data_IF_435489761130
#
_entry.id   IF_435489761130
#
_cell.length_a   1.000
_cell.length_b   1.000
_cell.length_c   1.000
_cell.angle_alpha   90.00
_cell.angle_beta   90.00
_cell.angle_gamma   90.00
#
_symmetry.space_group_name_H-M   'P 1'
#
loop_
_entity.id
_entity.type
_entity.pdbx_description
1 polymer ?
#
# COMPACT_ATOMS: atom_id res chain seq x y z
N UNK A 1 -26.21 -1.66 27.09
CA UNK A 1 -26.72 -2.67 25.92
C UNK A 1 -26.94 -1.15 24.59
N UNK A 2 -27.16 -0.03 24.95
CA UNK A 2 -26.69 0.96 24.21
C UNK A 2 -25.79 1.46 23.67
N UNK A 3 -24.67 1.33 24.63
CA UNK A 3 -23.19 1.59 24.13
C UNK A 3 -22.36 0.44 23.32
N UNK A 4 -22.78 -0.72 23.53
CA UNK A 4 -22.68 -1.98 22.73
C UNK A 4 -23.12 -2.16 21.24
N UNK A 5 -24.13 -1.62 21.02
CA UNK A 5 -24.35 -1.39 19.81
C UNK A 5 -23.44 -0.01 18.74
N UNK A 6 -24.09 0.91 19.83
CA UNK A 6 -22.49 2.22 19.20
C UNK A 6 -21.36 1.70 18.52
N UNK A 7 -20.80 0.87 19.47
CA UNK A 7 -19.13 0.36 19.48
C UNK A 7 -19.47 -0.76 18.13
N UNK A 8 -20.68 -1.74 18.01
CA UNK A 8 -20.53 -2.70 16.36
C UNK A 8 -20.59 -1.53 14.91
N UNK A 9 -21.68 -0.31 15.40
CA UNK A 9 -21.76 0.40 14.27
C UNK A 9 -20.40 1.14 13.65
N UNK A 10 -19.79 1.54 15.06
CA UNK A 10 -18.97 2.35 14.82
C UNK A 10 -17.72 1.87 14.22
N UNK A 11 -17.19 0.64 15.01
CA UNK A 11 -16.43 -0.58 13.78
C UNK A 11 -16.66 -0.81 12.61
N UNK A 12 -17.93 -1.25 12.49
CA UNK A 12 -18.08 -1.35 11.01
C UNK A 12 -17.64 -0.50 10.03
N UNK A 13 -18.33 0.96 10.28
CA UNK A 13 -17.55 1.99 9.37
C UNK A 13 -15.92 2.48 9.04
N UNK A 14 -15.86 2.09 10.10
CA UNK A 14 -14.26 2.24 10.26
C UNK A 14 -13.41 1.28 9.22
N UNK A 15 -13.96 0.01 9.55
CA UNK A 15 -13.65 -1.21 8.56
C UNK A 15 -14.14 -0.85 7.38
N UNK A 16 -15.59 -0.72 7.18
CA UNK A 16 -16.08 -0.31 5.78
C UNK A 16 -15.36 0.52 4.99
N UNK A 17 -15.12 2.08 5.51
CA UNK A 17 -13.60 2.92 4.86
C UNK A 17 -12.76 2.43 4.18
N UNK A 18 -11.86 1.52 5.29
CA UNK A 18 -10.92 1.09 5.42
C UNK A 18 -10.75 0.26 4.04
N UNK A 19 -11.81 -1.11 3.29
CA UNK A 19 -12.00 -1.77 2.62
C UNK A 19 -12.62 -1.08 1.11
N UNK A 20 -12.91 0.30 1.16
CA UNK A 20 -13.29 1.22 0.20
C UNK A 20 -11.79 1.87 -0.35
N UNK A 21 -10.77 1.93 0.90
CA UNK A 21 -9.58 2.84 0.10
C UNK A 21 -9.05 1.57 -0.54
N UNK A 22 -8.60 0.65 0.31
CA UNK A 22 -7.96 -0.74 -0.41
C UNK A 22 -8.72 -1.11 -1.77
N UNK A 23 -9.69 -1.13 -2.10
CA UNK A 23 -10.16 -1.19 -3.36
C UNK A 23 -10.06 -0.41 -4.19
N UNK A 24 -10.13 1.19 -3.90
CA UNK A 24 -9.72 2.39 -4.47
C UNK A 24 -8.41 1.97 -5.24
N UNK A 25 -7.24 1.97 -4.16
CA UNK A 25 -5.59 1.54 -3.74
C UNK A 25 -5.49 0.92 -5.30
N UNK A 26 -6.32 -0.32 -5.46
CA UNK A 26 -6.26 -1.57 -6.17
C UNK A 26 -6.87 -1.38 -7.89
N UNK A 27 -7.72 0.00 -7.46
CA UNK A 27 -8.74 0.18 -8.75
C UNK A 27 -7.00 1.34 -9.57
N UNK A 28 -6.25 2.39 -8.52
CA UNK A 28 -5.12 3.16 -9.05
C UNK A 28 -4.28 2.06 -9.65
N UNK A 29 -4.00 1.09 -9.35
CA UNK A 29 -2.97 0.13 -9.68
C UNK A 29 -2.63 -0.24 -10.89
N UNK A 30 -4.81 -0.63 -10.87
CA UNK A 30 -5.14 -1.50 -12.49
C UNK A 30 -4.92 0.00 -13.59
N UNK A 31 -5.48 1.44 -13.14
CA UNK A 31 -4.95 2.32 -14.21
C UNK A 31 -3.85 2.69 -14.41
N UNK A 32 -2.73 2.78 -13.71
CA UNK A 32 -1.37 2.53 -14.09
C UNK A 32 -0.91 1.57 -15.11
N UNK A 33 -1.19 0.05 -14.83
CA UNK A 33 -1.22 -0.54 -15.48
C UNK A 33 -2.09 -0.51 -17.30
N UNK A 34 -3.12 -0.33 -17.33
CA UNK A 34 -3.87 0.26 -18.14
C UNK A 34 -3.02 1.61 -18.85
N UNK A 35 -2.54 2.73 -18.24
CA UNK A 35 -2.11 3.65 -19.00
C UNK A 35 -0.58 2.88 -19.59
N UNK A 36 0.16 1.94 -18.61
CA UNK A 36 1.53 1.58 -19.27
C UNK A 36 1.21 0.78 -20.75
N UNK A 37 -0.05 0.09 -20.70
CA UNK A 37 0.06 -0.84 -21.78
C UNK A 37 -0.72 0.21 -22.81
N UNK A 38 -1.11 0.82 -22.65
CA UNK A 38 -1.52 2.30 -23.54
C UNK A 38 -0.56 2.58 -24.10
N UNK A 39 -0.03 3.17 -23.33
CA UNK A 39 1.46 4.07 -24.35
C UNK A 39 2.36 2.91 -25.14
N UNK A 40 2.52 1.56 -24.37
CA UNK A 40 3.66 0.73 -24.79
C UNK A 40 2.94 0.05 -26.55
N UNK A 41 1.75 0.12 -26.26
CA UNK A 41 1.13 -0.14 -27.63
C UNK A 41 1.04 1.29 -28.89
N UNK A 42 1.21 2.10 -28.36
CA UNK A 42 1.03 3.31 -28.95
C UNK A 42 2.47 4.38 -29.50
N UNK A 43 3.43 3.90 -29.07
CA UNK A 43 4.90 4.01 -29.11
C UNK A 43 5.98 3.34 -29.68
N UNK A 44 5.11 1.83 -30.01
CA UNK A 44 6.52 0.81 -30.03
C UNK A 44 7.81 1.49 -31.45
N UNK A 45 8.62 1.51 -31.16
CA UNK A 45 9.41 0.97 -29.70
C UNK A 45 9.90 2.07 -28.95
N UNK A 46 8.66 2.02 -27.61
CA UNK A 46 9.41 3.28 -26.57
C UNK A 46 10.15 2.75 -25.65
N UNK A 47 11.62 4.24 -25.82
CA UNK A 47 12.75 3.91 -25.62
C UNK A 47 12.96 4.46 -24.09
N UNK A 48 11.26 5.07 -23.46
CA UNK A 48 11.50 6.27 -22.67
C UNK A 48 11.82 7.63 -22.88
N UNK A 49 11.14 8.75 -21.85
CA UNK A 49 11.64 9.84 -22.32
C UNK A 49 13.29 10.21 -21.48
N UNK A 50 13.38 9.45 -21.00
CA UNK A 50 14.94 9.56 -20.23
C UNK A 50 16.06 9.02 -21.20
N UNK A 51 16.97 10.34 -21.69
CA UNK A 51 17.92 9.99 -22.54
C UNK A 51 18.93 9.58 -21.64
N UNK A 52 18.92 8.55 -21.18
CA UNK A 52 19.80 7.34 -20.23
C UNK A 52 20.71 6.30 -21.00
N UNK A 53 22.18 6.80 -20.63
CA UNK A 53 23.34 6.54 -21.62
C UNK A 53 22.55 4.94 -20.81
N UNK A 54 23.17 3.55 -22.00
CA UNK A 54 22.86 2.50 -21.50
C UNK A 54 24.03 2.15 -20.03
N UNK A 55 25.02 2.81 -20.29
CA UNK A 55 25.72 2.33 -18.54
C UNK A 55 25.18 3.06 -17.22
N UNK A 56 24.20 4.09 -17.62
CA UNK A 56 23.99 4.62 -15.98
C UNK A 56 22.21 3.92 -16.09
N UNK A 57 21.80 3.38 -16.48
CA UNK A 57 20.86 2.41 -16.57
C UNK A 57 20.84 1.36 -15.66
N UNK A 58 21.68 0.87 -15.82
CA UNK A 58 21.76 -0.60 -14.32
C UNK A 58 22.27 0.22 -13.06
N UNK A 59 23.06 1.15 -13.10
CA UNK A 59 22.56 1.76 -11.49
C UNK A 59 21.28 2.83 -11.57
N UNK A 60 21.20 3.45 -12.46
CA UNK A 60 19.17 3.61 -12.11
C UNK A 60 17.73 2.76 -11.19
N UNK A 61 18.65 1.76 -12.23
CA UNK A 61 17.69 0.20 -11.92
C UNK A 61 17.79 0.06 -10.14
N UNK A 62 18.89 -0.24 -9.84
CA UNK A 62 19.14 -0.27 -8.44
C UNK A 62 19.02 0.58 -7.33
N UNK A 63 19.21 1.77 -7.88
CA UNK A 63 18.50 3.05 -6.81
C UNK A 63 17.30 2.97 -6.84
N UNK A 64 16.44 2.87 -7.55
CA UNK A 64 14.92 2.51 -7.69
C UNK A 64 14.58 1.17 -7.28
N UNK A 65 14.90 0.31 -7.18
CA UNK A 65 15.06 -0.75 -6.31
C UNK A 65 15.00 -0.84 -4.97
N UNK A 66 16.37 -0.08 -4.84
CA UNK A 66 16.60 0.28 -3.57
C UNK A 66 15.78 1.59 -2.27
N UNK A 67 15.45 2.14 -3.33
CA UNK A 67 14.19 2.67 -3.09
C UNK A 67 12.75 2.00 -2.46
N UNK A 68 12.77 0.99 -3.66
CA UNK A 68 11.47 -0.09 -3.31
C UNK A 68 11.29 -0.93 -2.08
N UNK A 69 12.71 -1.36 -1.77
CA UNK A 69 12.86 -1.81 -0.71
C UNK A 69 12.75 -1.63 0.63
N UNK A 70 13.58 -0.02 0.46
CA UNK A 70 13.45 0.77 1.59
C UNK A 70 12.13 1.11 2.02
N UNK A 71 10.64 1.11 0.89
CA UNK A 71 9.95 1.33 1.28
C UNK A 71 8.90 0.07 2.08
N UNK A 72 10.00 -1.24 1.89
CA UNK A 72 9.18 -2.49 2.32
C UNK A 72 9.34 -2.26 3.94
N UNK A 73 11.23 -1.83 4.34
CA UNK A 73 11.55 -1.97 5.45
C UNK A 73 10.72 -1.18 6.62
N UNK A 74 10.57 0.26 5.29
CA UNK A 74 9.68 0.95 6.65
C UNK A 74 8.12 0.68 7.24
N UNK A 75 7.65 0.18 6.14
CA UNK A 75 6.28 -0.77 5.98
C UNK A 75 6.49 -1.58 7.16
N UNK A 76 7.34 -2.58 7.53
CA UNK A 76 7.76 -3.66 8.33
C UNK A 76 7.70 -2.65 10.02
N UNK A 77 8.58 -1.76 10.02
CA UNK A 77 9.00 -0.81 11.42
C UNK A 77 7.86 -0.46 11.64
N UNK A 78 7.03 0.58 10.96
CA UNK A 78 5.67 1.11 10.98
C UNK A 78 4.23 -0.24 11.63
N UNK A 79 4.48 -1.22 11.08
CA UNK A 79 3.42 -2.07 11.27
C UNK A 79 3.52 -2.74 12.98
N UNK A 80 4.80 -2.82 12.88
CA UNK A 80 5.91 -3.00 14.35
C UNK A 80 5.45 -2.22 15.81
N UNK A 81 5.61 -0.96 14.80
CA UNK A 81 5.54 -0.02 15.97
C UNK A 81 3.71 -0.20 16.69
N UNK A 82 2.85 0.02 15.15
CA UNK A 82 1.05 0.21 15.49
C UNK A 82 0.69 -0.76 16.44
N UNK A 83 1.13 -1.96 16.13
CA UNK A 83 0.97 -3.18 16.60
C UNK A 83 0.82 -3.34 18.29
N UNK A 84 2.15 -2.37 18.60
CA UNK A 84 2.19 -2.26 20.12
C UNK A 84 1.22 -1.17 20.64
N UNK A 85 0.14 -1.68 21.22
CA UNK A 85 -1.31 -1.28 21.50
C UNK A 85 -0.96 -1.60 23.25
N UNK A 86 -0.87 -0.47 23.92
CA UNK A 86 -1.16 -0.62 25.68
C UNK A 86 -2.13 -0.82 25.91
N UNK A 87 -2.54 -1.40 27.02
CA UNK A 87 -3.57 -1.76 27.39
C UNK A 87 -4.57 -0.26 28.05
N UNK A 88 -3.96 0.18 28.53
CA UNK A 88 -4.27 1.37 29.14
C UNK A 88 -4.98 2.55 28.44
N UNK A 89 -5.17 2.24 27.24
CA UNK A 89 -5.75 3.87 26.21
C UNK A 89 -6.95 3.57 25.97
N UNK A 90 -8.06 4.31 26.04
CA UNK A 90 -9.41 4.58 25.61
C UNK A 90 -9.68 4.12 24.41
N UNK A 91 -11.04 4.04 24.20
CA UNK A 91 -11.33 3.14 23.21
C UNK A 91 -11.75 4.17 22.04
N UNK A 92 -11.85 5.21 22.23
CA UNK A 92 -11.97 5.59 20.93
C UNK A 92 -10.47 5.61 20.03
N UNK A 93 -9.81 6.34 21.42
CA UNK A 93 -7.94 6.25 20.80
C UNK A 93 -7.46 5.40 20.36
N UNK A 94 -7.46 3.89 20.92
CA UNK A 94 -7.20 2.35 20.26
C UNK A 94 -8.57 2.23 18.90
N UNK A 95 -9.27 2.58 18.80
CA UNK A 95 -9.91 2.22 17.32
C UNK A 95 -9.25 3.60 16.41
N UNK A 96 -9.04 4.73 16.60
CA UNK A 96 -8.36 5.64 15.68
C UNK A 96 -6.56 5.01 15.41
N UNK A 97 -5.92 4.52 16.49
CA UNK A 97 -4.34 4.07 15.97
C UNK A 97 -4.79 2.88 15.29
N UNK A 98 -5.73 1.84 15.43
CA UNK A 98 -5.93 0.97 14.70
C UNK A 98 -5.85 1.22 13.36
N UNK A 99 -6.75 2.35 12.97
CA UNK A 99 -7.54 2.96 11.77
C UNK A 99 -5.97 3.95 11.10
N UNK A 100 -5.24 4.48 11.77
CA UNK A 100 -4.27 4.53 11.18
C UNK A 100 -2.95 4.07 11.14
N UNK A 101 -2.96 3.12 11.85
CA UNK A 101 -2.17 1.79 11.86
C UNK A 101 -1.86 1.00 10.56
N UNK A 102 -3.26 0.42 9.92
CA UNK A 102 -3.73 -0.21 8.72
C UNK A 102 -3.80 0.86 7.28
N UNK A 103 -4.34 2.12 7.86
CA UNK A 103 -4.45 2.89 6.44
C UNK A 103 -2.83 3.38 6.04
N UNK A 104 -1.63 3.39 7.05
CA UNK A 104 -0.48 4.25 6.29
C UNK A 104 0.07 2.75 5.93
N UNK A 105 0.14 1.39 6.22
CA UNK A 105 0.85 0.63 5.11
C UNK A 105 0.41 0.37 3.85
N UNK A 106 -1.32 0.52 3.94
CA UNK A 106 -2.25 0.41 2.65
C UNK A 106 -1.68 1.59 1.87
N UNK A 107 -0.93 3.12 2.21
CA UNK A 107 -1.38 3.95 1.27
C UNK A 107 0.26 3.74 1.30
N UNK A 108 1.45 2.76 1.52
CA UNK A 108 2.64 2.94 1.53
C UNK A 108 2.93 1.67 0.35
N UNK A 109 1.83 1.02 -0.04
CA UNK A 109 1.95 -0.37 -0.46
C UNK A 109 1.56 0.04 -1.85
N UNK A 110 1.16 0.93 -2.58
CA UNK A 110 1.23 2.02 -3.75
C UNK A 110 2.55 2.20 -4.28
N UNK A 111 3.44 2.93 -2.95
CA UNK A 111 4.89 3.10 -3.36
C UNK A 111 5.53 2.81 -4.45
N UNK A 112 5.59 0.98 -4.21
CA UNK A 112 6.60 0.19 -5.21
C UNK A 112 5.35 0.39 -6.45
N UNK A 113 4.13 0.67 -6.74
CA UNK A 113 3.86 0.53 -8.44
C UNK A 113 4.03 1.69 -9.15
N UNK A 114 3.97 3.03 -8.06
CA UNK A 114 4.45 4.56 -8.56
C UNK A 114 5.42 4.38 -9.06
N UNK A 115 6.71 3.75 -8.52
CA UNK A 115 8.25 4.27 -8.47
C UNK A 115 8.27 3.63 -10.11
N UNK A 116 7.69 2.18 -10.16
CA UNK A 116 7.67 1.06 -11.29
C UNK A 116 7.15 1.74 -12.15
N UNK A 117 6.19 3.07 -12.35
CA UNK A 117 5.19 3.33 -13.20
C UNK A 117 6.25 4.46 -13.94
N UNK A 118 6.83 5.56 -12.87
CA UNK A 118 7.81 6.77 -13.05
C UNK A 118 9.08 5.64 -13.46
N UNK A 119 9.68 5.02 -13.16
CA UNK A 119 11.10 4.06 -13.78
C UNK A 119 10.61 3.68 -15.58
N UNK A 120 9.19 2.81 -15.83
CA UNK A 120 9.00 2.54 -16.78
C UNK A 120 8.87 4.10 -18.11
N UNK A 121 8.33 5.11 -17.40
CA UNK A 121 8.35 6.01 -18.41
C UNK A 121 9.64 6.91 -18.38
N UNK A 122 10.99 6.48 -17.82
CA UNK A 122 12.34 7.06 -17.96
C UNK A 122 13.11 6.37 -18.73
N UNK A 123 12.87 4.82 -18.66
CA UNK A 123 12.96 3.86 -19.52
C UNK A 123 12.96 3.00 -20.56
N UNK A 124 11.67 3.38 -20.56
CA UNK A 124 10.77 2.42 -21.50
C UNK A 124 10.55 0.61 -21.19
N UNK A 125 11.58 0.46 -19.71
CA UNK A 125 11.25 -1.09 -19.25
C UNK A 125 10.16 -1.81 -19.02
N UNK A 126 9.10 -2.07 -19.37
CA UNK A 126 7.75 -2.59 -18.84
C UNK A 126 8.12 -3.90 -17.63
N UNK A 127 9.44 -4.67 -18.47
CA UNK A 127 9.42 -5.84 -17.11
C UNK A 127 9.44 -5.35 -15.43
N UNK A 128 10.38 -3.91 -15.29
CA UNK A 128 10.87 -3.93 -13.93
C UNK A 128 9.19 -3.42 -13.81
N UNK A 129 8.39 -2.73 -14.28
CA UNK A 129 7.06 -2.05 -13.53
C UNK A 129 6.53 -2.90 -13.26
N UNK A 130 6.15 -4.25 -14.08
CA UNK A 130 5.23 -5.47 -13.66
C UNK A 130 5.77 -5.90 -12.33
N UNK A 131 7.02 -6.18 -11.66
CA UNK A 131 7.61 -6.61 -10.69
C UNK A 131 6.99 -5.95 -9.30
N UNK A 132 7.29 -4.57 -9.81
CA UNK A 132 6.96 -3.14 -8.46
C UNK A 132 5.56 -3.78 -8.40
N UNK A 133 4.59 -3.48 -9.26
CA UNK A 133 3.56 -3.54 -9.05
C UNK A 133 2.83 -4.44 -8.51
N UNK A 134 3.11 -5.89 -9.60
CA UNK A 134 3.27 -7.31 -8.72
C UNK A 134 3.72 -7.36 -7.16
N UNK A 135 4.44 -6.76 -6.50
CA UNK A 135 5.02 -6.38 -5.27
C UNK A 135 3.96 -5.63 -4.58
N UNK A 136 3.49 -4.79 -5.06
CA UNK A 136 2.73 -3.67 -4.64
C UNK A 136 0.61 -4.11 -4.09
N UNK A 137 0.94 -5.08 -5.23
CA UNK A 137 -0.88 -5.73 -4.81
C UNK A 137 -0.22 -6.89 -4.12
N UNK A 138 0.55 -7.52 -4.04
CA UNK A 138 1.14 -8.29 -2.96
C UNK A 138 1.05 -7.84 -1.32
N UNK A 139 1.93 -6.40 -1.15
CA UNK A 139 1.55 -5.83 -0.03
C UNK A 139 0.31 -5.60 0.12
N UNK A 140 -0.50 -5.32 -0.44
CA UNK A 140 -1.91 -4.49 -0.39
C UNK A 140 -2.74 -6.03 0.05
N UNK A 141 -2.79 -6.43 -0.38
CA UNK A 141 -3.55 -8.06 0.14
C UNK A 141 -2.75 -8.51 1.35
N UNK A 142 -1.05 -8.55 0.92
CA UNK A 142 -0.83 -8.95 2.65
C UNK A 142 -1.58 -7.92 4.43
N UNK A 143 -1.64 -6.57 3.94
CA UNK A 143 -1.98 -5.68 4.29
C UNK A 143 -3.49 -5.58 5.00
N UNK A 144 -4.13 -6.20 4.14
CA UNK A 144 -5.87 -5.87 3.58
C UNK A 144 -6.47 -6.05 5.22
N UNK A 145 -7.28 -5.01 5.62
CA UNK A 145 -8.02 -5.20 6.77
C UNK A 145 -8.73 -6.03 6.88
N UNK A 146 -8.41 -6.97 8.07
CA UNK A 146 -9.19 -8.16 8.52
C UNK A 146 -10.09 -7.61 9.44
N UNK A 147 -11.15 -8.27 9.57
CA UNK A 147 -12.23 -7.61 10.72
C UNK A 147 -12.17 -8.42 11.84
N UNK A 148 -11.87 -9.86 11.99
CA UNK A 148 -11.38 -10.53 13.26
C UNK A 148 -9.61 -10.42 13.52
N UNK A 149 -9.00 -9.64 13.08
CA UNK A 149 -7.70 -8.74 14.04
C UNK A 149 -8.43 -7.46 14.58
N UNK A 150 -8.99 -7.25 14.21
CA UNK A 150 -10.00 -5.77 15.13
C UNK A 150 -10.97 -6.50 16.20
N UNK A 151 -11.54 -7.15 15.73
CA UNK A 151 -12.57 -7.96 16.85
C UNK A 151 -11.81 -8.23 17.69
N UNK A 152 -10.49 -9.17 17.70
CA UNK A 152 -9.62 -9.64 18.52
C UNK A 152 -8.72 -8.62 19.62
N UNK A 153 -8.46 -7.72 18.69
CA UNK A 153 -7.85 -6.15 19.62
C UNK A 153 -9.02 -5.52 20.27
N UNK A 154 -9.67 -5.48 20.02
CA UNK A 154 -10.66 -4.20 20.65
C UNK A 154 -11.58 -4.77 21.75
N UNK A 155 -11.90 -6.52 21.44
CA UNK A 155 -12.44 -7.66 22.39
C UNK A 155 -11.72 -7.66 23.81
N UNK A 156 -10.30 -7.68 23.49
CA UNK A 156 -9.47 -7.09 24.88
C UNK A 156 -9.82 -5.81 25.93
N UNK A 157 -10.37 -4.66 25.54
CA UNK A 157 -11.17 -3.96 26.27
C UNK A 157 -12.25 -3.73 26.96
N UNK A 158 -13.12 -5.23 26.50
CA UNK A 158 -14.48 -5.39 26.95
C UNK A 158 -14.29 -7.11 27.82
N UNK A 159 -13.16 -7.48 28.69
CA UNK A 159 -12.77 -8.38 29.07
C UNK A 159 -12.20 -7.96 30.54
#
# INVERSE_FOLDING_TARGET
>A
MKDLKEFETSLARAFRNQVIIALSLLASMTVLVIIEEFIRHASRPFYGYGKIAFGQLATFRYIIYAISVASLILMRLLQSIFTRLSPEIDFYVGLQRLTTGTLIPLCLAEVPAILGFVFFLLTGLSRDFYVLTIVSVILLFMYFPRKSFWQEKLGRFFS
#
